data_IF_491004843044
#
_entry.id   IF_491004843044
#
_cell.length_a   1.000
_cell.length_b   1.000
_cell.length_c   1.000
_cell.angle_alpha   90.00
_cell.angle_beta   90.00
_cell.angle_gamma   90.00
#
_symmetry.space_group_name_H-M   'P 1'
#
loop_
_entity.id
_entity.type
_entity.pdbx_description
1 polymer ?
#
# COMPACT_ATOMS: atom_id res chain seq x y z
N UNK A 1 41.59 -3.66 30.28
CA UNK A 1 40.74 -4.07 28.31
C UNK A 1 39.62 -4.28 28.20
N UNK A 2 38.85 -5.21 29.64
CA UNK A 2 37.44 -5.37 29.77
C UNK A 2 36.20 -3.50 29.49
N UNK A 3 36.70 -2.98 30.02
CA UNK A 3 35.90 -1.62 30.26
C UNK A 3 35.94 -1.16 29.05
N UNK A 4 36.94 -1.68 27.96
CA UNK A 4 36.61 -1.07 26.35
C UNK A 4 35.41 -1.62 25.71
N UNK A 5 35.39 -2.81 25.97
CA UNK A 5 34.90 -3.85 25.04
C UNK A 5 33.71 -3.61 25.85
N UNK A 6 33.19 -3.13 27.14
CA UNK A 6 31.82 -2.51 27.30
C UNK A 6 31.45 -1.93 26.61
N UNK A 7 32.48 -1.08 26.40
CA UNK A 7 31.59 0.75 25.97
C UNK A 7 31.02 0.11 24.44
N UNK A 8 32.04 -0.44 23.99
CA UNK A 8 31.71 -0.80 21.92
C UNK A 8 30.42 -1.65 22.58
N UNK A 9 30.06 -2.91 23.29
CA UNK A 9 28.53 -2.95 22.90
C UNK A 9 28.05 -2.22 23.63
N UNK A 10 27.79 -1.43 24.56
CA UNK A 10 26.72 -0.57 24.62
C UNK A 10 26.60 0.21 23.66
N UNK A 11 27.76 1.22 22.70
CA UNK A 11 27.61 1.56 21.69
C UNK A 11 26.36 0.97 20.70
N UNK A 12 26.89 -0.25 20.17
CA UNK A 12 26.29 -1.44 19.31
C UNK A 12 24.78 -1.20 19.49
N UNK A 13 24.90 -2.17 21.14
CA UNK A 13 23.24 -2.34 21.36
C UNK A 13 22.44 -0.65 21.31
N UNK A 14 22.87 0.36 21.37
CA UNK A 14 21.51 1.57 21.67
C UNK A 14 21.54 2.02 19.62
N UNK A 15 22.81 1.70 18.84
CA UNK A 15 22.69 1.89 16.93
C UNK A 15 21.03 0.68 16.85
N UNK A 16 21.20 -0.17 17.43
CA UNK A 16 20.28 -1.02 17.07
C UNK A 16 18.88 -0.75 17.78
N UNK A 17 18.71 0.25 18.59
CA UNK A 17 17.13 1.05 19.27
C UNK A 17 16.61 1.76 18.28
N UNK A 18 17.49 2.26 17.46
CA UNK A 18 16.49 3.50 16.78
C UNK A 18 16.39 3.06 15.16
N UNK A 19 15.95 1.36 14.71
CA UNK A 19 15.37 1.47 13.75
C UNK A 19 13.60 1.89 13.78
N UNK A 20 12.96 3.19 14.46
CA UNK A 20 11.96 3.92 14.63
C UNK A 20 10.87 2.95 14.00
N UNK A 21 10.57 1.97 13.99
CA UNK A 21 9.02 2.22 13.72
C UNK A 21 8.42 2.80 14.14
N UNK A 22 7.98 4.53 13.73
CA UNK A 22 7.38 5.51 13.96
C UNK A 22 5.96 4.99 13.55
N UNK A 23 5.53 4.78 15.32
CA UNK A 23 3.89 3.79 15.82
C UNK A 23 2.87 4.45 14.50
N UNK A 24 2.83 5.69 14.52
CA UNK A 24 2.05 6.86 13.20
C UNK A 24 2.46 6.32 11.85
N UNK A 25 3.08 5.50 11.48
CA UNK A 25 3.45 5.11 9.91
C UNK A 25 2.06 4.41 9.53
N UNK A 26 1.68 4.90 8.54
CA UNK A 26 0.49 4.81 7.87
C UNK A 26 1.40 3.58 6.30
N UNK A 27 0.65 2.33 6.54
CA UNK A 27 0.98 1.88 5.11
C UNK A 27 -0.53 1.08 4.85
N UNK A 28 0.21 1.00 3.21
CA UNK A 28 -0.82 0.31 2.27
C UNK A 28 -0.32 -0.96 1.56
N UNK A 29 -1.16 -1.87 2.01
CA UNK A 29 -0.82 -3.64 1.23
C UNK A 29 -1.35 -3.70 -0.42
N UNK A 30 -0.47 -4.12 -0.92
CA UNK A 30 -0.98 -4.09 -2.54
C UNK A 30 -1.44 -5.97 -2.55
N UNK A 31 -2.83 -6.49 -2.98
CA UNK A 31 -2.74 -7.67 -3.62
C UNK A 31 -3.09 -7.45 -5.23
N UNK A 32 -2.88 -8.52 -5.88
CA UNK A 32 -2.62 -8.24 -7.23
C UNK A 32 -3.75 -9.99 -7.69
N UNK A 33 -4.17 -9.98 -8.30
CA UNK A 33 -5.21 -10.44 -8.95
C UNK A 33 -5.72 -10.46 -10.56
N UNK A 34 -5.28 -12.14 -11.33
CA UNK A 34 -5.99 -11.93 -12.29
C UNK A 34 -7.40 -12.73 -12.47
N UNK A 35 -7.93 -12.61 -13.01
CA UNK A 35 -9.35 -13.60 -12.72
C UNK A 35 -9.17 -14.69 -13.85
N UNK A 36 -9.95 -15.86 -13.64
CA UNK A 36 -10.12 -17.00 -14.33
C UNK A 36 -10.32 -16.71 -15.50
N UNK A 37 -10.05 -17.76 -16.61
CA UNK A 37 -10.73 -17.38 -17.90
C UNK A 37 -12.76 -17.47 -17.59
N UNK A 38 -12.91 -16.42 -18.18
CA UNK A 38 -15.04 -16.60 -18.31
C UNK A 38 -15.19 -16.13 -16.73
N UNK A 39 -14.20 -15.87 -16.10
CA UNK A 39 -14.70 -15.86 -14.18
C UNK A 39 -14.63 -14.32 -13.70
N UNK A 40 -14.30 -13.53 -15.10
CA UNK A 40 -14.54 -11.88 -14.60
C UNK A 40 -15.65 -11.46 -13.88
N UNK A 41 -16.73 -11.21 -13.99
CA UNK A 41 -18.03 -10.91 -13.32
C UNK A 41 -18.47 -11.87 -12.34
N UNK A 42 -17.90 -12.74 -12.03
CA UNK A 42 -18.23 -13.83 -10.59
C UNK A 42 -16.78 -13.24 -9.63
N UNK A 43 -15.67 -12.92 -10.02
CA UNK A 43 -15.26 -12.36 -9.25
C UNK A 43 -15.08 -10.79 -8.80
N UNK A 44 -15.44 -9.91 -9.98
CA UNK A 44 -15.69 -8.52 -9.33
C UNK A 44 -17.04 -8.79 -8.45
N UNK A 45 -18.12 -9.21 -8.69
CA UNK A 45 -18.78 -9.49 -7.74
C UNK A 45 -18.74 -10.03 -6.27
N UNK A 46 -18.07 -10.96 -6.19
CA UNK A 46 -17.76 -12.12 -5.44
C UNK A 46 -16.62 -10.97 -3.98
N UNK A 47 -15.37 -10.33 -5.06
CA UNK A 47 -14.56 -9.17 -4.16
C UNK A 47 -15.32 -8.12 -4.02
N UNK A 48 -16.39 -7.40 -4.72
CA UNK A 48 -17.03 -6.51 -4.25
C UNK A 48 -17.65 -6.76 -2.85
N UNK A 49 -18.64 -8.15 -2.88
CA UNK A 49 -19.60 -8.70 -1.47
C UNK A 49 -18.80 -8.75 -0.52
N UNK A 50 -17.36 -9.44 -0.54
CA UNK A 50 -16.60 -9.46 0.59
C UNK A 50 -16.34 -8.10 0.73
N UNK A 51 -15.87 -7.35 0.15
CA UNK A 51 -15.52 -5.50 0.97
C UNK A 51 -16.60 -4.93 1.16
N UNK A 52 -17.32 -5.00 1.01
CA UNK A 52 -18.89 -4.64 1.66
C UNK A 52 -19.14 -5.61 3.47
N UNK A 53 -18.45 -6.71 3.10
CA UNK A 53 -18.89 -7.29 4.38
C UNK A 53 -17.98 -7.07 5.00
N UNK A 54 -16.61 -6.78 5.21
CA UNK A 54 -15.59 -6.71 5.83
C UNK A 54 -14.34 -5.67 5.81
N UNK A 55 -15.23 -4.65 5.01
CA UNK A 55 -13.57 -3.88 4.52
C UNK A 55 -14.31 -2.28 4.48
N UNK A 56 -15.15 -2.00 5.48
CA UNK A 56 -15.79 -0.55 6.27
C UNK A 56 -15.52 0.27 6.93
N UNK A 57 -14.36 -0.44 7.80
CA UNK A 57 -13.74 0.62 8.82
C UNK A 57 -11.86 0.81 8.79
N UNK A 58 -11.76 1.59 8.69
CA UNK A 58 -10.19 2.26 9.26
C UNK A 58 -9.11 1.02 9.66
N UNK A 59 -8.52 1.29 8.64
CA UNK A 59 -7.43 0.16 8.76
C UNK A 59 -7.77 -1.32 7.89
N UNK A 60 -9.08 -1.49 7.64
CA UNK A 60 -9.82 -2.42 7.02
C UNK A 60 -10.48 -2.13 5.21
N UNK A 61 -10.27 -0.73 4.69
CA UNK A 61 -10.44 -0.47 4.15
C UNK A 61 -9.82 -0.42 2.66
N UNK A 62 -10.40 -1.63 1.61
CA UNK A 62 -10.10 -1.99 0.13
C UNK A 62 -10.34 -1.52 -0.81
N UNK A 63 -9.78 -0.99 -1.41
CA UNK A 63 -9.85 0.01 -2.70
C UNK A 63 -9.47 -1.18 -3.93
N UNK A 64 -10.46 -1.26 -4.61
CA UNK A 64 -9.99 -2.44 -6.10
C UNK A 64 -9.97 -1.51 -7.31
N UNK A 65 -8.91 -1.93 -8.08
CA UNK A 65 -8.65 -1.16 -9.55
C UNK A 65 -8.70 -2.09 -10.63
N UNK A 66 -9.51 -2.29 -11.61
CA UNK A 66 -8.83 -3.04 -12.46
C UNK A 66 -7.70 -2.72 -13.68
N UNK A 67 -6.64 -2.67 -13.63
CA UNK A 67 -4.99 -1.95 -14.74
C UNK A 67 -6.25 -2.13 -16.16
N UNK A 68 -5.87 -0.98 -16.91
CA UNK A 68 -6.74 -0.66 -18.62
C UNK A 68 -5.66 -0.57 -19.08
N UNK A 69 -4.25 -0.21 -18.23
CA UNK A 69 -3.32 -0.27 -19.64
C UNK A 69 -1.67 -0.55 -19.07
N UNK A 70 -1.07 -1.15 -19.85
CA UNK A 70 0.78 -1.43 -19.53
C UNK A 70 0.55 -2.40 -19.26
N UNK A 71 1.57 -3.20 -18.60
CA UNK A 71 2.45 -4.39 -18.95
C UNK A 71 1.90 -5.70 -18.05
N UNK A 72 0.74 -4.78 -17.25
CA UNK A 72 -0.41 -5.70 -16.36
C UNK A 72 -1.90 -5.29 -16.43
N UNK A 73 -1.95 -4.88 -17.93
CA UNK A 73 -3.37 -4.74 -18.39
C UNK A 73 -4.21 -5.84 -17.78
N UNK A 74 -5.67 -6.10 -17.28
CA UNK A 74 -6.31 -6.98 -17.13
C UNK A 74 -6.43 -8.01 -15.85
N UNK A 75 -4.99 -7.25 -15.20
CA UNK A 75 -5.25 -7.51 -13.56
C UNK A 75 -6.30 -6.67 -12.66
N UNK A 76 -6.65 -7.02 -11.48
CA UNK A 76 -6.86 -6.18 -10.39
C UNK A 76 -5.65 -6.20 -9.61
N UNK A 77 -5.83 -4.39 -8.94
CA UNK A 77 -4.86 -4.25 -8.04
C UNK A 77 -5.45 -4.22 -7.06
N UNK A 78 -5.81 -4.73 -5.45
CA UNK A 78 -6.48 -3.97 -4.16
C UNK A 78 -5.40 -3.83 -3.46
N UNK A 79 -6.08 -2.48 -3.17
CA UNK A 79 -5.30 -2.02 -2.17
C UNK A 79 -5.71 -1.50 -0.15
N UNK A 80 -5.02 -2.41 0.67
CA UNK A 80 -5.27 -2.46 1.70
C UNK A 80 -4.96 -1.12 2.08
N UNK A 81 -5.74 0.11 2.65
CA UNK A 81 -5.45 1.23 2.78
C UNK A 81 -5.20 1.46 4.67
N UNK A 82 -4.61 2.26 5.05
CA UNK A 82 -5.04 3.09 6.35
C UNK A 82 -4.50 2.43 7.50
N UNK A 83 -3.52 1.34 6.92
CA UNK A 83 -3.22 0.10 7.80
C UNK A 83 -2.10 0.69 8.62
N UNK A 84 -2.09 0.07 9.93
CA UNK A 84 -1.23 0.82 11.09
C UNK A 84 0.05 -0.58 11.59
N UNK A 85 1.27 -0.82 12.29
CA UNK A 85 1.54 -1.71 13.07
C UNK A 85 0.66 -3.03 13.77
N UNK A 86 -0.35 -1.69 14.73
CA UNK A 86 -1.26 -2.80 14.84
C UNK A 86 -2.65 -3.76 14.21
N UNK A 87 -2.44 -3.22 12.83
CA UNK A 87 -3.40 -3.86 11.97
C UNK A 87 -3.20 -5.29 11.77
N UNK A 88 -1.78 -5.47 11.83
CA UNK A 88 -0.95 -7.01 11.98
C UNK A 88 -2.10 -7.73 13.17
N UNK A 89 -2.14 -7.50 14.00
CA UNK A 89 -2.65 -8.31 15.61
C UNK A 89 -4.27 -8.31 15.38
N UNK A 90 -4.86 -7.71 14.33
CA UNK A 90 -6.22 -8.30 14.27
C UNK A 90 -6.53 -9.14 13.92
N UNK A 91 -7.45 -9.70 14.26
CA UNK A 91 -8.13 -11.61 14.07
C UNK A 91 -8.50 -10.97 12.46
N UNK A 92 -8.35 -11.99 11.54
CA UNK A 92 -9.25 -11.81 10.20
C UNK A 92 -9.28 -13.09 9.84
N UNK A 93 -9.66 -14.18 10.51
CA UNK A 93 -9.67 -15.42 10.08
C UNK A 93 -11.14 -15.74 9.30
N UNK A 94 -12.61 -14.64 9.60
CA UNK A 94 -13.55 -15.02 9.22
C UNK A 94 -13.25 -14.68 7.60
N UNK A 95 -12.47 -12.99 7.86
CA UNK A 95 -12.34 -12.96 6.31
C UNK A 95 -11.53 -13.62 5.10
N UNK A 96 -10.39 -14.37 5.62
CA UNK A 96 -9.64 -14.94 5.13
C UNK A 96 -10.35 -16.11 4.85
N UNK A 97 -11.17 -16.74 5.40
CA UNK A 97 -11.98 -18.46 5.09
C UNK A 97 -13.09 -17.45 4.31
N UNK A 98 -13.79 -16.36 4.80
CA UNK A 98 -15.00 -15.78 3.50
C UNK A 98 -14.42 -15.98 2.05
N UNK A 99 -12.80 -15.18 1.78
CA UNK A 99 -12.52 -15.28 0.31
C UNK A 99 -11.75 -16.50 0.28
N UNK A 100 -11.33 -17.70 0.51
CA UNK A 100 -11.07 -18.77 0.26
C UNK A 100 -11.98 -19.52 -0.37
N UNK A 101 -13.36 -19.27 0.38
CA UNK A 101 -14.59 -20.21 -0.14
C UNK A 101 -15.41 -19.48 -1.13
N UNK A 102 -15.04 -18.14 -1.04
CA UNK A 102 -16.14 -17.32 -2.31
C UNK A 102 -15.66 -16.36 -2.81
N UNK A 103 -14.42 -15.93 -2.91
CA UNK A 103 -13.49 -15.56 -4.00
C UNK A 103 -12.28 -15.93 -4.73
N UNK A 104 -11.53 -16.43 -4.09
CA UNK A 104 -10.46 -17.42 -4.64
C UNK A 104 -10.70 -18.48 -5.91
N UNK A 105 -11.24 -18.97 -5.82
CA UNK A 105 -12.02 -19.65 -6.52
C UNK A 105 -12.04 -19.58 -8.31
N UNK A 106 -11.89 -17.48 -8.23
CA UNK A 106 -12.50 -17.04 -9.69
C UNK A 106 -11.59 -16.44 -9.90
N UNK A 107 -10.34 -16.18 -9.45
CA UNK A 107 -8.90 -15.67 -9.07
C UNK A 107 -7.86 -16.01 -9.01
N UNK A 108 -6.94 -16.04 -9.58
CA UNK A 108 -5.46 -16.14 -9.09
C UNK A 108 -4.46 -15.19 -8.55
N UNK A 109 -4.26 -15.50 -7.70
CA UNK A 109 -2.89 -14.00 -6.84
C UNK A 109 -1.76 -14.48 -8.34
N UNK A 110 -1.17 -12.95 -8.65
CA UNK A 110 -0.38 -12.93 -9.21
C UNK A 110 0.64 -12.12 -8.45
N UNK A 111 1.85 -12.86 -8.48
CA UNK A 111 3.54 -12.56 -7.46
C UNK A 111 2.77 -12.27 -5.70
N UNK A 112 3.58 -11.91 -5.33
CA UNK A 112 3.53 -11.58 -3.39
C UNK A 112 2.64 -10.47 -3.07
N UNK A 113 2.14 -9.84 -2.11
CA UNK A 113 2.07 -8.93 -1.45
C UNK A 113 2.92 -7.89 -1.25
N UNK A 114 2.57 -6.75 -1.76
CA UNK A 114 3.97 -5.59 -1.08
C UNK A 114 3.20 -5.16 -0.54
N UNK A 115 3.90 -4.37 0.65
CA UNK A 115 3.62 -3.32 1.61
C UNK A 115 4.20 -1.95 1.19
N UNK A 116 3.61 -1.05 1.48
CA UNK A 116 3.95 0.45 0.93
C UNK A 116 3.96 1.74 2.23
N UNK A 117 5.11 1.97 2.60
CA UNK A 117 5.01 3.23 3.60
C UNK A 117 4.28 4.56 2.95
N UNK A 118 3.14 4.87 3.61
CA UNK A 118 2.46 6.66 3.41
C UNK A 118 3.72 7.57 3.84
N UNK A 119 3.51 8.35 2.47
CA UNK A 119 4.48 9.74 2.71
C UNK A 119 3.63 10.96 3.05
N UNK A 120 3.37 11.26 4.03
CA UNK A 120 2.29 11.82 4.34
C UNK A 120 2.97 13.08 3.61
N UNK A 121 4.07 13.87 3.76
CA UNK A 121 4.16 15.42 2.82
C UNK A 121 4.30 15.84 1.58
N UNK A 122 4.10 14.24 1.00
CA UNK A 122 4.19 14.25 -0.37
C UNK A 122 2.15 14.02 -1.32
N UNK A 123 1.35 13.83 -0.06
CA UNK A 123 -0.35 13.85 -0.36
C UNK A 123 -0.93 15.34 -1.05
N UNK A 124 -1.53 15.05 -1.82
CA UNK A 124 -2.19 16.27 -2.87
C UNK A 124 -3.36 15.81 -2.53
N UNK A 125 -4.31 17.14 -2.06
CA UNK A 125 -5.72 16.80 -2.51
C UNK A 125 -6.69 15.83 -0.94
N UNK A 126 -7.64 16.06 -0.62
CA UNK A 126 -8.02 15.39 0.49
C UNK A 126 -9.41 14.32 0.18
N UNK A 127 -9.59 14.90 -1.24
CA UNK A 127 -10.78 13.87 -1.91
C UNK A 127 -11.19 12.42 -1.85
N UNK A 128 -12.06 11.98 -1.79
CA UNK A 128 -12.20 10.25 -1.95
C UNK A 128 -11.11 9.65 -3.31
N UNK A 129 -10.60 8.19 -3.11
CA UNK A 129 -10.05 7.97 -4.34
C UNK A 129 -10.67 8.09 -5.75
N UNK A 130 -10.31 8.62 -6.80
CA UNK A 130 -11.07 8.77 -7.73
C UNK A 130 -11.50 7.53 -8.79
N UNK A 131 -12.51 7.33 -9.65
CA UNK A 131 -13.01 6.51 -10.36
C UNK A 131 -11.52 5.91 -11.30
N UNK A 132 -10.74 6.88 -11.32
CA UNK A 132 -9.93 6.20 -12.60
C UNK A 132 -8.31 6.91 -11.99
N UNK A 133 -7.27 5.99 -11.60
CA UNK A 133 -5.98 6.71 -11.32
C UNK A 133 -5.09 6.49 -12.50
N UNK A 134 -3.54 7.35 -12.63
CA UNK A 134 -2.52 6.87 -13.22
C UNK A 134 -1.44 6.34 -11.82
N UNK A 135 -1.05 5.27 -11.63
CA UNK A 135 -0.19 4.67 -10.91
C UNK A 135 1.54 4.84 -11.36
N UNK A 136 2.17 5.32 -11.04
CA UNK A 136 3.74 5.04 -11.45
C UNK A 136 4.67 4.87 -10.52
N UNK A 137 5.59 3.99 -10.27
CA UNK A 137 6.50 3.13 -9.67
C UNK A 137 7.47 3.46 -9.99
N UNK A 138 8.36 4.54 -8.85
CA UNK A 138 9.85 4.93 -9.08
C UNK A 138 11.10 4.49 -8.53
N UNK A 139 11.66 3.63 -9.44
CA UNK A 139 12.90 3.06 -8.51
C UNK A 139 14.02 4.61 -9.06
N UNK A 140 14.71 4.32 -7.65
CA UNK A 140 15.92 5.39 -7.64
C UNK A 140 17.28 4.29 -7.29
N UNK A 141 18.32 4.88 -7.19
CA UNK A 141 19.80 4.37 -6.90
C UNK A 141 19.85 5.07 -5.16
N UNK A 142 20.37 3.98 -4.93
CA UNK A 142 20.80 4.18 -3.53
C UNK A 142 21.18 5.48 -3.31
N UNK A 143 21.65 6.39 -2.00
CA UNK A 143 21.86 7.30 -1.80
C UNK A 143 21.07 8.82 -2.76
N UNK A 144 19.87 8.34 -3.37
CA UNK A 144 19.39 9.30 -4.11
C UNK A 144 18.02 9.79 -3.77
N UNK A 145 17.75 9.28 -2.55
CA UNK A 145 16.38 9.25 -1.84
C UNK A 145 16.04 11.03 -1.49
N UNK A 146 16.79 11.79 -1.39
CA UNK A 146 16.52 13.53 -0.92
C UNK A 146 16.23 14.07 -2.66
N UNK A 147 17.23 13.26 -3.52
CA UNK A 147 16.75 14.05 -4.94
C UNK A 147 15.46 13.91 -5.31
N UNK A 148 15.05 12.40 -5.27
CA UNK A 148 13.71 12.40 -5.83
C UNK A 148 12.27 12.50 -4.72
N UNK A 149 13.04 12.80 -3.32
CA UNK A 149 11.86 13.88 -2.29
C UNK A 149 12.02 15.03 -2.66
N UNK A 150 12.56 15.74 -3.52
CA UNK A 150 12.72 17.21 -3.92
C UNK A 150 12.05 17.24 -5.17
N UNK A 151 12.07 16.57 -5.66
CA UNK A 151 11.61 16.06 -7.23
C UNK A 151 9.93 16.12 -6.89
N UNK A 152 9.43 15.11 -6.14
CA UNK A 152 8.29 15.26 -5.55
C UNK A 152 7.66 16.18 -5.35
N UNK A 153 8.22 16.99 -4.26
CA UNK A 153 7.97 18.21 -3.30
C UNK A 153 7.68 18.86 -4.72
N UNK A 154 8.54 19.38 -5.47
CA UNK A 154 8.26 20.44 -6.71
C UNK A 154 7.25 19.99 -7.47
N UNK A 155 7.15 19.22 -7.88
CA UNK A 155 6.36 18.97 -8.64
C UNK A 155 4.25 18.96 -8.21
N UNK A 156 4.61 18.34 -6.73
CA UNK A 156 3.37 18.66 -6.31
C UNK A 156 3.12 20.53 -5.94
N UNK A 157 3.98 20.93 -6.02
CA UNK A 157 3.52 22.76 -5.03
C UNK A 157 2.95 22.84 -6.81
N UNK A 158 3.82 22.28 -7.93
CA UNK A 158 3.06 22.76 -9.80
C UNK A 158 1.80 21.97 -10.39
N UNK A 159 1.68 21.29 -9.33
CA UNK A 159 0.39 20.87 -9.59
C UNK A 159 -0.85 20.87 -8.45
N UNK A 160 -0.62 21.41 -7.32
CA UNK A 160 -1.75 22.22 -6.85
C UNK A 160 -1.90 23.58 -6.81
N UNK A 161 -0.67 24.34 -7.40
CA UNK A 161 -1.03 25.43 -8.32
C UNK A 161 -1.97 25.18 -9.71
N UNK A 162 -2.23 24.62 -9.99
CA UNK A 162 -2.55 24.10 -11.43
C UNK A 162 -3.57 23.96 -11.76
N UNK A 163 -4.23 22.71 -11.01
CA UNK A 163 -5.04 22.24 -10.56
C UNK A 163 -5.49 21.98 -9.14
N UNK A 164 -6.41 22.40 -8.96
CA UNK A 164 -7.08 22.85 -6.93
C UNK A 164 -7.87 21.26 -7.11
N UNK A 165 -8.41 20.42 -8.21
CA UNK A 165 -8.78 19.36 -7.55
C UNK A 165 -7.98 18.22 -7.68
N UNK A 166 -6.64 18.56 -7.97
CA UNK A 166 -5.25 17.74 -8.08
C UNK A 166 -5.98 16.08 -6.51
N UNK A 167 -5.66 15.05 -7.06
CA UNK A 167 -5.33 13.83 -6.14
C UNK A 167 -3.98 13.21 -6.15
N UNK A 168 -2.98 12.92 -5.52
CA UNK A 168 -1.88 11.78 -5.86
C UNK A 168 -1.58 11.79 -4.26
N UNK A 169 -1.50 10.34 -4.22
CA UNK A 169 -0.83 9.79 -3.17
C UNK A 169 0.30 8.85 -3.37
N UNK A 170 1.36 9.05 -2.47
CA UNK A 170 2.74 8.97 -2.20
C UNK A 170 3.10 7.54 -1.17
N UNK A 171 3.71 6.73 -1.41
CA UNK A 171 4.01 5.73 -1.03
C UNK A 171 5.55 4.91 -1.26
#
# INVERSE_FOLDING_TARGET
MKSKILILVALFVTTIGFSQNNPNNTYMTTFVYKAKDGMVEKFEKAADKKTKMFNKEDGSIILTYKVLTGDNMGVYERYLVGQSNKSYDLDRSDELEYWEKNVSPYADPVGGQQRWMWEEWAQIGDQAPPKYLTKTIIRFKPGMRDHISRFIYRTGKVLEKRNPSAFRRVF
#
